data_IF_830008213933
#
_entry.id   IF_830008213933
#
_cell.length_a   1.000
_cell.length_b   1.000
_cell.length_c   1.000
_cell.angle_alpha   90.00
_cell.angle_beta   90.00
_cell.angle_gamma   90.00
#
_symmetry.space_group_name_H-M   'P 1'
#
loop_
_entity.id
_entity.type
_entity.pdbx_description
1 polymer ?
#
# COMPACT_ATOMS: atom_id res chain seq x y z
N UNK A 1 11.00 22.27 -21.17
CA UNK A 1 10.17 23.14 -21.06
C UNK A 1 8.94 21.96 -20.07
N UNK A 2 8.66 22.04 -19.04
CA UNK A 2 8.33 21.25 -18.32
C UNK A 2 6.33 21.39 -18.74
N UNK A 3 5.94 20.40 -19.42
CA UNK A 3 4.75 20.50 -19.19
C UNK A 3 3.72 20.33 -17.70
N UNK A 4 2.90 21.88 -17.38
CA UNK A 4 2.11 21.16 -16.29
C UNK A 4 1.11 20.50 -16.62
N UNK A 5 1.00 19.28 -16.02
CA UNK A 5 -0.12 17.71 -16.27
C UNK A 5 -1.27 18.77 -15.85
N UNK A 6 -2.14 19.24 -16.88
CA UNK A 6 -3.45 19.42 -16.16
C UNK A 6 -3.97 19.18 -14.87
N UNK A 7 -4.26 19.66 -14.09
CA UNK A 7 -5.30 19.61 -12.34
C UNK A 7 -6.54 19.00 -13.17
N UNK A 8 -6.21 17.38 -12.83
CA UNK A 8 -7.44 16.72 -12.56
C UNK A 8 -8.93 17.35 -12.16
N UNK A 9 -9.64 16.80 -12.79
CA UNK A 9 -10.81 17.00 -12.28
C UNK A 9 -10.86 16.79 -10.29
N UNK A 10 -11.55 18.19 -9.85
CA UNK A 10 -11.69 17.75 -8.59
C UNK A 10 -13.03 17.30 -7.96
N UNK A 11 -12.66 16.11 -7.15
CA UNK A 11 -13.85 14.97 -6.79
C UNK A 11 -14.93 16.04 -5.63
N UNK A 12 -15.79 15.63 -6.22
CA UNK A 12 -17.34 16.06 -5.05
C UNK A 12 -17.27 15.63 -3.69
N UNK A 13 -17.79 16.49 -3.18
CA UNK A 13 -17.93 15.71 -1.51
C UNK A 13 -18.09 14.24 -2.03
N UNK A 14 -19.45 13.98 -2.70
CA UNK A 14 -20.32 13.06 -2.80
C UNK A 14 -19.44 11.58 -3.09
N UNK A 15 -18.05 12.37 -4.32
CA UNK A 15 -17.03 10.94 -4.53
C UNK A 15 -16.34 10.99 -3.42
N UNK A 16 -16.09 12.01 -3.31
CA UNK A 16 -14.88 11.68 -1.70
C UNK A 16 -15.11 10.81 -1.24
N UNK A 17 -16.92 10.60 -0.60
CA UNK A 17 -17.35 10.03 0.38
C UNK A 17 -17.90 8.63 -0.11
N UNK A 18 -17.50 8.18 -1.64
CA UNK A 18 -17.31 6.97 -2.37
C UNK A 18 -16.63 6.51 -1.91
N UNK A 19 -15.64 7.37 -2.77
CA UNK A 19 -14.22 6.96 -1.84
C UNK A 19 -13.67 6.06 -1.07
N UNK A 20 -14.06 7.11 0.08
CA UNK A 20 -13.69 6.97 1.72
C UNK A 20 -14.59 5.42 2.15
N UNK A 21 -15.81 5.06 1.40
CA UNK A 21 -16.68 4.11 2.32
C UNK A 21 -16.13 2.91 1.34
N UNK A 22 -15.33 3.20 0.10
CA UNK A 22 -15.51 1.65 -0.67
C UNK A 22 -13.81 1.74 -0.06
N UNK A 23 -13.06 2.32 0.36
CA UNK A 23 -11.50 1.91 0.92
C UNK A 23 -12.08 1.15 2.39
N UNK A 24 -12.82 1.93 3.22
CA UNK A 24 -13.43 1.08 4.71
C UNK A 24 -13.97 -0.11 4.41
N UNK A 25 -14.86 0.13 3.97
CA UNK A 25 -15.36 -1.93 3.50
C UNK A 25 -14.92 -2.65 2.94
N UNK A 26 -13.84 -2.87 2.38
CA UNK A 26 -13.10 -3.77 1.35
C UNK A 26 -12.41 -4.79 2.03
N UNK A 27 -13.10 -6.06 1.73
CA UNK A 27 -12.12 -6.95 2.09
C UNK A 27 -12.29 -7.70 1.17
N UNK A 28 -11.36 -8.65 0.84
CA UNK A 28 -11.04 -9.85 -0.15
C UNK A 28 -10.62 -10.85 0.27
N UNK A 29 -10.00 -11.15 1.67
CA UNK A 29 -9.37 -12.17 1.83
C UNK A 29 -9.80 -13.42 1.68
N UNK A 30 -10.87 -13.29 1.28
CA UNK A 30 -11.80 -14.56 1.03
C UNK A 30 -11.34 -15.22 -0.42
N UNK A 31 -10.84 -14.24 -1.24
CA UNK A 31 -10.43 -14.75 -2.29
C UNK A 31 -8.61 -14.11 -2.91
N UNK A 32 -7.83 -14.34 -1.31
CA UNK A 32 -6.35 -14.16 -1.30
C UNK A 32 -5.86 -15.54 -1.99
N UNK A 33 -6.56 -16.54 -2.31
CA UNK A 33 -6.26 -18.25 -3.07
C UNK A 33 -6.17 -17.68 -4.61
N UNK A 34 -6.48 -16.58 -4.95
CA UNK A 34 -6.33 -16.19 -6.08
C UNK A 34 -5.45 -15.45 -7.15
N UNK A 35 -4.18 -15.08 -5.91
CA UNK A 35 -3.21 -14.52 -6.06
C UNK A 35 -2.12 -15.40 -6.70
N UNK A 36 -2.04 -15.27 -7.61
CA UNK A 36 -1.07 -16.45 -8.06
C UNK A 36 0.57 -15.92 -8.38
N UNK A 37 0.81 -14.83 -8.39
CA UNK A 37 1.72 -14.10 -8.73
C UNK A 37 2.44 -14.01 -7.39
N UNK A 38 4.45 -13.89 -7.88
CA UNK A 38 4.62 -13.64 -6.63
C UNK A 38 4.72 -12.14 -5.99
N UNK A 39 4.80 -12.35 -4.81
CA UNK A 39 4.14 -11.21 -3.81
C UNK A 39 5.33 -10.84 -2.88
N UNK A 40 5.41 -9.78 -2.48
CA UNK A 40 6.30 -9.03 -1.29
C UNK A 40 5.14 -7.85 -0.88
N UNK A 41 4.75 -8.38 0.43
CA UNK A 41 4.35 -7.14 1.57
C UNK A 41 5.27 -6.15 1.92
N UNK A 42 4.58 -4.81 1.57
CA UNK A 42 5.52 -3.91 2.45
C UNK A 42 4.54 -2.99 3.83
N UNK A 43 5.24 -3.38 5.36
CA UNK A 43 4.37 -2.85 6.21
C UNK A 43 5.08 -1.02 6.60
N UNK A 44 4.84 -0.38 6.97
CA UNK A 44 5.44 0.39 8.16
C UNK A 44 4.71 0.52 9.65
N UNK A 45 5.77 1.12 10.40
CA UNK A 45 5.77 0.69 12.06
C UNK A 45 4.80 1.35 12.45
N UNK A 46 4.98 2.37 12.05
CA UNK A 46 3.85 3.72 12.37
C UNK A 46 2.93 4.11 11.59
N UNK A 47 2.25 3.40 10.90
CA UNK A 47 1.19 3.33 9.97
C UNK A 47 0.06 3.35 11.19
N UNK A 48 -1.03 4.42 10.89
CA UNK A 48 -1.76 4.06 12.22
C UNK A 48 -3.02 4.20 11.50
N UNK A 49 -2.91 4.27 9.58
CA UNK A 49 -4.28 3.98 8.80
C UNK A 49 -4.56 2.80 8.67
N UNK A 50 -3.50 2.10 8.11
CA UNK A 50 -3.03 0.82 8.21
C UNK A 50 -2.11 0.18 8.97
N UNK A 51 -2.38 -0.10 10.01
CA UNK A 51 -1.76 -0.85 11.25
C UNK A 51 -0.88 -2.47 10.31
N UNK A 52 0.83 -2.30 10.57
CA UNK A 52 1.24 -3.21 10.42
C UNK A 52 0.79 -4.54 10.53
N UNK A 53 0.24 -5.18 11.34
CA UNK A 53 -0.39 -6.07 11.63
C UNK A 53 -1.50 -6.63 10.63
N UNK A 54 -2.03 -5.94 9.72
CA UNK A 54 -2.72 -6.06 8.68
C UNK A 54 -2.37 -6.57 7.75
N UNK A 55 -0.87 -5.86 7.03
CA UNK A 55 -0.09 -6.27 6.22
C UNK A 55 0.46 -7.74 6.50
N UNK A 56 0.87 -8.23 7.98
CA UNK A 56 1.57 -9.26 8.09
C UNK A 56 0.36 -10.75 7.87
N UNK A 57 -0.69 -10.12 8.48
CA UNK A 57 -2.00 -11.00 8.21
C UNK A 57 -2.10 -11.42 6.82
N UNK A 58 -1.98 -10.37 5.70
CA UNK A 58 -2.02 -10.70 4.41
C UNK A 58 -1.04 -11.74 4.36
N UNK A 59 0.54 -11.18 4.48
CA UNK A 59 1.66 -11.81 4.21
C UNK A 59 1.46 -13.48 4.53
N UNK A 60 1.36 -13.96 5.49
CA UNK A 60 0.80 -15.22 6.52
C UNK A 60 -0.22 -15.67 5.66
N UNK A 61 -1.52 -15.38 5.03
CA UNK A 61 -2.21 -15.94 4.15
C UNK A 61 -1.82 -16.55 2.53
N UNK A 62 -0.99 -15.37 2.09
CA UNK A 62 -0.64 -15.91 0.79
C UNK A 62 1.04 -16.42 1.27
N UNK A 63 1.61 -16.57 2.42
CA UNK A 63 2.39 -17.35 2.31
C UNK A 63 3.68 -16.39 1.71
N UNK A 64 3.91 -14.80 1.88
CA UNK A 64 5.25 -14.77 0.76
C UNK A 64 6.23 -13.64 2.02
N UNK A 65 6.83 -12.57 1.17
CA UNK A 65 7.61 -11.95 1.63
C UNK A 65 7.08 -10.79 2.63
N UNK A 66 7.40 -10.90 3.90
CA UNK A 66 6.94 -9.55 4.80
C UNK A 66 8.33 -8.46 4.92
N UNK A 67 8.14 -6.85 4.66
CA UNK A 67 9.27 -6.19 5.26
C UNK A 67 8.23 -5.30 6.15
N UNK A 68 8.77 -4.80 7.23
CA UNK A 68 8.40 -3.85 7.97
C UNK A 68 9.11 -2.52 7.77
N UNK A 69 9.17 -2.07 7.62
CA UNK A 69 9.87 -0.24 7.13
C UNK A 69 10.00 0.06 8.53
N UNK A 70 11.07 -0.14 9.43
CA UNK A 70 11.25 0.83 10.27
C UNK A 70 11.10 2.51 10.35
N UNK A 71 10.89 3.08 11.47
CA UNK A 71 10.84 4.68 11.46
C UNK A 71 9.89 5.02 10.40
N UNK A 72 9.06 4.76 10.24
CA UNK A 72 7.99 5.26 9.28
C UNK A 72 6.76 4.80 9.25
N UNK A 73 5.62 6.06 8.98
CA UNK A 73 4.53 5.84 9.09
C UNK A 73 3.47 5.37 7.45
N UNK A 74 2.34 6.17 7.64
CA UNK A 74 1.77 5.66 6.46
C UNK A 74 1.89 6.39 4.88
N UNK A 75 2.73 7.20 5.23
CA UNK A 75 3.55 8.13 4.23
C UNK A 75 4.77 7.72 4.18
N UNK A 76 5.34 5.87 3.97
CA UNK A 76 6.73 5.56 3.69
C UNK A 76 6.92 5.77 2.45
N UNK A 77 6.31 5.93 0.94
CA UNK A 77 7.14 6.33 0.02
C UNK A 77 7.57 7.45 -0.43
N UNK A 78 6.95 8.55 0.84
CA UNK A 78 7.52 10.20 0.67
C UNK A 78 8.94 10.15 2.21
N UNK A 79 8.46 9.21 3.42
CA UNK A 79 9.47 9.57 4.11
C UNK A 79 10.85 8.65 3.99
N UNK A 80 10.52 7.08 3.36
CA UNK A 80 12.33 7.15 3.10
C UNK A 80 12.18 5.91 1.89
N UNK A 81 12.18 6.65 0.45
CA UNK A 81 12.26 6.78 -0.46
C UNK A 81 12.78 5.68 -0.84
N UNK A 82 14.05 5.92 -0.56
CA UNK A 82 15.38 5.07 -1.18
C UNK A 82 15.28 3.63 -0.66
N UNK A 83 14.86 3.61 0.39
CA UNK A 83 14.69 1.84 1.24
C UNK A 83 13.51 1.40 0.24
N UNK A 84 12.52 2.08 0.32
CA UNK A 84 11.54 1.51 -0.48
C UNK A 84 11.78 1.29 -2.20
N UNK A 85 12.97 1.60 -2.99
CA UNK A 85 13.18 1.43 -4.05
C UNK A 85 14.02 0.85 -3.83
N UNK A 86 14.64 0.58 -2.79
CA UNK A 86 16.15 -1.08 -2.45
C UNK A 86 15.18 -2.06 -2.72
N UNK A 87 13.98 -1.94 -1.64
CA UNK A 87 13.32 -2.94 -1.74
C UNK A 87 11.96 -3.76 -2.68
N UNK A 88 11.99 -2.70 -3.52
CA UNK A 88 10.84 -2.88 -4.81
C UNK A 88 12.39 -3.47 -5.77
N UNK A 89 13.58 -2.94 -5.79
CA UNK A 89 14.85 -3.56 -6.79
C UNK A 89 14.81 -5.03 -6.37
N UNK A 90 14.98 -5.32 -5.03
CA UNK A 90 15.27 -6.54 -4.48
C UNK A 90 14.68 -7.51 -4.71
N UNK A 91 12.96 -7.20 -5.11
CA UNK A 91 12.05 -7.83 -5.13
C UNK A 91 12.11 -8.18 -6.78
N UNK A 92 12.34 -7.34 -7.51
CA UNK A 92 11.89 -7.66 -9.21
C UNK A 92 13.05 -8.16 -10.17
N UNK A 93 14.58 -8.03 -9.06
CA UNK A 93 15.86 -8.29 -10.43
C UNK A 93 15.86 -7.09 -10.62
#
# INVERSE_FOLDING_TARGET
>A
LRTMRPKGKELSIEDRVAEMRAVTIFDNMKEIDKVTAETMIISAEYDKIVPPERGLEVAEALNCRYELLKDAGHMMMVEKPKEIVDLIKDFIG
#
